data_IF_673272946598
#
_entry.id   IF_673272946598
#
_cell.length_a   1.000
_cell.length_b   1.000
_cell.length_c   1.000
_cell.angle_alpha   90.00
_cell.angle_beta   90.00
_cell.angle_gamma   90.00
#
_symmetry.space_group_name_H-M   'P 1'
#
loop_
_entity.id
_entity.type
_entity.pdbx_description
1 polymer ?
#
# COMPACT_ATOMS: atom_id res chain seq x y z
N UNK A 1 2.75 -25.23 16.38
CA UNK A 1 2.15 -24.29 15.22
C UNK A 1 3.39 -23.40 15.21
N UNK A 2 4.30 -23.46 14.19
CA UNK A 2 5.48 -22.61 13.78
C UNK A 2 4.37 -21.04 14.16
N UNK A 3 4.89 -19.80 14.14
CA UNK A 3 4.82 -18.35 14.40
C UNK A 3 4.69 -18.48 12.79
N UNK A 4 3.89 -17.37 12.85
CA UNK A 4 3.99 -16.92 10.89
C UNK A 4 5.09 -15.87 11.03
N UNK A 5 5.94 -15.92 10.20
CA UNK A 5 6.78 -15.34 9.98
C UNK A 5 6.73 -14.35 8.87
N UNK A 6 7.27 -13.25 8.22
CA UNK A 6 7.56 -12.52 6.77
C UNK A 6 7.92 -13.72 5.80
N UNK A 7 8.66 -14.35 5.91
CA UNK A 7 9.54 -14.78 5.10
C UNK A 7 8.30 -16.39 4.63
N UNK A 8 7.62 -17.18 5.81
CA UNK A 8 6.48 -17.88 5.41
C UNK A 8 5.37 -17.17 4.87
N UNK A 9 4.76 -16.36 4.84
CA UNK A 9 3.56 -15.54 4.19
C UNK A 9 4.53 -14.86 2.73
N UNK A 10 5.56 -14.74 2.49
CA UNK A 10 6.57 -14.42 1.27
C UNK A 10 6.75 -15.72 0.39
N UNK A 11 6.50 -17.02 0.97
CA UNK A 11 6.51 -18.27 0.76
C UNK A 11 5.03 -18.45 0.02
N UNK A 12 4.34 -18.68 1.06
CA UNK A 12 2.98 -18.68 0.72
C UNK A 12 2.46 -17.44 -0.37
N UNK A 13 2.57 -16.48 -0.67
CA UNK A 13 2.70 -15.91 -1.78
C UNK A 13 2.99 -16.06 -3.18
N UNK A 14 4.33 -17.05 -2.74
CA UNK A 14 5.33 -17.09 -4.45
C UNK A 14 5.92 -16.16 -4.74
N UNK A 15 6.27 -15.14 -3.34
CA UNK A 15 6.94 -14.31 -4.10
C UNK A 15 8.70 -14.43 -4.21
N UNK A 16 9.44 -14.45 -5.11
CA UNK A 16 10.59 -14.40 -4.56
C UNK A 16 11.62 -13.01 -4.50
N UNK A 17 11.97 -13.18 -3.08
CA UNK A 17 12.66 -11.92 -1.89
C UNK A 17 13.77 -12.83 -1.30
N UNK A 18 14.57 -11.53 -1.71
CA UNK A 18 16.07 -11.68 -0.93
C UNK A 18 15.88 -12.03 0.37
N UNK A 19 17.08 -12.45 0.92
CA UNK A 19 17.10 -12.33 2.69
C UNK A 19 17.07 -11.19 2.97
N UNK A 20 18.11 -9.83 2.70
CA UNK A 20 17.80 -8.80 2.72
C UNK A 20 16.31 -7.85 2.76
N UNK A 21 15.31 -8.36 1.85
CA UNK A 21 13.68 -8.16 1.66
C UNK A 21 13.26 -8.06 3.10
N UNK A 22 13.65 -9.93 3.09
CA UNK A 22 12.56 -10.49 4.48
C UNK A 22 13.19 -9.38 5.65
N UNK A 23 14.50 -9.42 5.76
CA UNK A 23 15.18 -8.53 7.37
C UNK A 23 14.65 -7.20 7.51
N UNK A 24 14.39 -6.68 5.87
CA UNK A 24 13.87 -5.15 5.86
C UNK A 24 12.36 -5.49 6.39
N UNK A 25 11.56 -6.50 5.92
CA UNK A 25 10.12 -6.26 6.23
C UNK A 25 9.75 -6.84 7.87
N UNK A 26 11.01 -7.64 8.58
CA UNK A 26 10.86 -7.49 9.74
C UNK A 26 10.94 -6.68 10.73
N UNK A 27 11.98 -5.83 10.16
CA UNK A 27 12.56 -4.51 11.11
C UNK A 27 10.94 -3.79 11.08
N UNK A 28 10.69 -3.50 9.83
CA UNK A 28 9.63 -2.62 9.81
C UNK A 28 8.31 -3.11 10.45
N UNK A 29 7.99 -3.80 10.58
CA UNK A 29 6.83 -4.79 11.58
C UNK A 29 7.28 -4.43 13.07
N UNK A 30 8.65 -4.38 13.09
CA UNK A 30 8.93 -4.13 14.69
C UNK A 30 9.07 -2.50 15.08
N UNK A 31 9.44 -2.01 14.20
CA UNK A 31 9.52 -0.79 14.28
C UNK A 31 8.13 -0.03 14.37
N UNK A 32 6.92 -0.58 13.14
CA UNK A 32 5.72 -0.24 13.20
C UNK A 32 5.33 -0.38 15.00
N UNK A 33 5.15 -1.42 15.79
CA UNK A 33 4.90 -1.97 17.01
C UNK A 33 5.59 -1.32 17.99
N UNK A 34 6.76 -0.81 17.67
CA UNK A 34 7.34 0.35 18.76
C UNK A 34 6.38 2.03 18.81
N UNK A 35 6.27 2.76 17.32
CA UNK A 35 5.63 3.22 17.10
C UNK A 35 4.31 3.83 17.53
N UNK A 36 3.37 2.71 17.12
CA UNK A 36 1.94 2.21 17.34
C UNK A 36 2.06 2.43 19.21
N UNK A 37 2.77 1.75 19.99
CA UNK A 37 2.62 1.89 21.39
C UNK A 37 2.71 3.09 22.19
N UNK A 38 2.94 4.27 21.21
CA UNK A 38 3.07 5.43 21.81
C UNK A 38 2.04 6.31 21.03
N UNK A 39 2.06 5.94 19.52
CA UNK A 39 1.62 7.62 18.44
C UNK A 39 -0.05 6.46 17.67
N UNK A 40 -0.40 5.57 18.19
CA UNK A 40 -1.37 5.05 17.45
C UNK A 40 -1.49 4.91 16.45
N UNK A 41 -0.52 4.54 15.53
CA UNK A 41 -0.62 4.60 13.61
C UNK A 41 -1.56 3.71 13.05
N UNK A 42 -1.73 2.54 13.82
CA UNK A 42 -3.01 1.41 13.14
C UNK A 42 -3.67 1.33 14.74
N UNK A 43 -4.97 1.01 14.69
CA UNK A 43 -5.79 0.23 15.54
C UNK A 43 -5.41 -0.84 15.90
N UNK A 44 -4.63 -1.97 15.05
CA UNK A 44 -3.90 -3.26 15.04
C UNK A 44 -2.96 -3.31 16.45
N UNK A 45 -2.68 -3.78 17.08
CA UNK A 45 -1.93 -3.66 18.68
C UNK A 45 -1.29 -5.02 18.36
N UNK A 46 -2.29 -6.23 18.27
CA UNK A 46 -1.41 -7.71 18.30
C UNK A 46 0.08 -7.62 17.44
N UNK A 47 0.73 -8.23 17.49
CA UNK A 47 1.99 -8.68 16.64
C UNK A 47 1.55 -9.24 15.32
N UNK A 48 1.15 -10.77 16.20
CA UNK A 48 0.21 -11.60 15.09
C UNK A 48 -0.47 -10.83 14.37
N UNK A 49 -1.71 -10.36 14.52
CA UNK A 49 -2.29 -9.21 14.05
C UNK A 49 -1.60 -8.39 13.08
N UNK A 50 -0.94 -7.48 13.44
CA UNK A 50 0.06 -6.82 12.43
C UNK A 50 0.75 -7.40 11.66
N UNK A 51 0.93 -8.90 11.65
CA UNK A 51 1.87 -9.50 10.56
C UNK A 51 0.97 -10.40 9.54
N UNK A 52 -0.53 -10.39 9.92
CA UNK A 52 -1.65 -11.08 9.08
C UNK A 52 -2.08 -10.01 8.28
N UNK A 53 -2.98 -8.81 9.18
CA UNK A 53 -4.17 -7.59 8.54
C UNK A 53 -3.56 -6.88 7.90
N UNK A 54 -1.96 -6.28 8.29
CA UNK A 54 -1.00 -5.46 7.85
C UNK A 54 -0.01 -6.19 6.56
N UNK A 55 1.15 -6.68 7.23
CA UNK A 55 1.86 -6.72 6.30
C UNK A 55 1.59 -8.24 5.16
N UNK A 56 1.24 -9.09 5.50
CA UNK A 56 0.57 -10.43 4.78
C UNK A 56 -0.42 -9.76 3.68
N UNK A 57 -1.30 -8.82 4.19
CA UNK A 57 -2.33 -8.01 3.33
C UNK A 57 -1.73 -6.95 2.32
N UNK A 58 -0.56 -6.34 2.51
CA UNK A 58 0.28 -5.65 1.72
C UNK A 58 0.86 -6.24 0.80
N UNK A 59 1.77 -7.56 1.01
CA UNK A 59 2.39 -8.65 0.46
C UNK A 59 1.43 -9.18 -0.58
N UNK A 60 0.43 -9.65 -0.39
CA UNK A 60 -0.97 -9.68 -1.33
C UNK A 60 -0.99 -9.39 -2.75
N UNK A 61 -0.82 -7.80 -2.72
CA UNK A 61 -0.88 -7.64 -3.95
C UNK A 61 0.40 -7.29 -4.32
N UNK A 62 1.45 -7.50 -4.16
CA UNK A 62 2.61 -7.33 -4.75
C UNK A 62 2.78 -8.15 -6.59
N UNK A 63 2.45 -9.36 -6.51
CA UNK A 63 2.15 -10.43 -7.75
C UNK A 63 1.36 -9.11 -8.62
N UNK A 64 -0.21 -9.17 -8.53
CA UNK A 64 -0.51 -8.02 -9.20
C UNK A 64 -0.51 -6.98 -9.69
N UNK A 65 0.34 -6.17 -8.61
CA UNK A 65 1.25 -5.49 -9.26
C UNK A 65 2.42 -5.12 -10.15
N UNK A 66 3.28 -6.27 -9.71
CA UNK A 66 4.51 -6.79 -10.49
C UNK A 66 4.11 -6.92 -12.17
N UNK A 67 2.94 -7.92 -12.24
CA UNK A 67 2.62 -8.07 -13.45
C UNK A 67 2.05 -6.84 -14.25
N UNK A 68 1.89 -5.84 -13.85
CA UNK A 68 1.29 -4.41 -14.75
C UNK A 68 2.84 -3.56 -14.39
N UNK A 69 2.96 -3.47 -13.59
CA UNK A 69 4.42 -2.24 -13.50
C UNK A 69 5.52 -2.87 -12.83
N UNK A 70 5.93 -3.42 -13.39
CA UNK A 70 7.49 -4.53 -12.81
C UNK A 70 7.85 -3.41 -11.85
N UNK A 71 8.22 -2.11 -12.47
CA UNK A 71 9.56 -1.13 -12.03
C UNK A 71 8.55 -0.10 -12.84
N UNK A 72 8.50 0.91 -11.38
CA UNK A 72 7.55 2.83 -11.76
C UNK A 72 7.67 2.87 -10.20
N UNK A 73 6.92 4.27 -10.67
CA UNK A 73 6.72 5.19 -9.32
C UNK A 73 5.61 4.78 -8.69
N UNK A 74 5.40 4.58 -7.46
CA UNK A 74 3.77 4.67 -6.65
C UNK A 74 3.70 5.78 -5.85
N UNK A 75 2.56 6.48 -6.04
CA UNK A 75 1.84 7.21 -4.73
C UNK A 75 1.28 6.17 -4.18
N UNK A 76 1.01 6.14 -2.61
CA UNK A 76 0.54 5.48 -1.54
C UNK A 76 -0.46 6.44 -0.88
N UNK A 77 -1.66 6.39 -0.97
CA UNK A 77 -2.50 7.94 -0.58
C UNK A 77 -3.27 7.55 0.98
N UNK A 78 -2.85 8.33 1.56
CA UNK A 78 -3.73 7.93 3.09
C UNK A 78 -3.04 6.91 3.73
N UNK A 79 -1.55 6.64 3.56
CA UNK A 79 -0.60 5.90 4.07
C UNK A 79 -1.01 5.13 5.19
N UNK A 80 -0.86 5.80 6.39
CA UNK A 80 -1.39 5.67 7.40
C UNK A 80 0.46 5.34 7.82
N UNK A 81 0.20 3.99 8.73
CA UNK A 81 2.18 3.40 8.61
C UNK A 81 2.13 2.80 7.46
N UNK A 82 2.30 3.79 6.76
CA UNK A 82 3.29 2.86 5.42
C UNK A 82 2.54 2.04 4.38
N UNK A 83 1.75 1.87 4.59
CA UNK A 83 0.96 0.30 4.13
C UNK A 83 0.02 0.44 3.11
N UNK A 84 0.03 0.16 1.90
CA UNK A 84 1.00 -0.65 1.02
C UNK A 84 2.33 -0.24 1.05
N UNK A 85 2.48 1.00 1.18
CA UNK A 85 3.77 1.98 0.77
C UNK A 85 5.16 1.48 0.87
N UNK A 86 5.52 0.95 2.15
CA UNK A 86 6.71 0.76 2.68
C UNK A 86 7.19 -0.29 2.45
N UNK A 87 5.88 -1.65 2.16
CA UNK A 87 6.41 -2.76 1.52
C UNK A 87 6.14 -3.05 0.34
N UNK A 88 5.93 -2.00 -0.64
CA UNK A 88 6.42 -1.99 -2.21
C UNK A 88 7.79 -0.88 -2.01
N UNK A 89 8.19 -0.58 -1.69
CA UNK A 89 9.36 0.45 -1.38
C UNK A 89 10.60 -0.99 -0.96
N UNK A 90 9.97 -1.88 -0.31
CA UNK A 90 11.27 -2.42 0.77
C UNK A 90 11.31 -3.81 -0.87
N UNK A 91 10.59 -3.96 -1.38
CA UNK A 91 10.53 -4.85 -2.68
C UNK A 91 10.90 -4.15 -4.18
N UNK A 92 11.11 -3.06 -3.80
CA UNK A 92 12.07 -2.51 -4.86
C UNK A 92 11.50 -1.09 -5.89
N UNK A 93 10.03 -0.53 -5.57
CA UNK A 93 9.04 0.12 -6.30
C UNK A 93 10.23 1.74 -5.89
N UNK A 94 9.58 2.69 -6.82
CA UNK A 94 10.05 4.27 -6.21
C UNK A 94 8.66 4.54 -5.62
N UNK A 95 8.61 4.84 -4.71
CA UNK A 95 7.38 5.13 -3.38
C UNK A 95 7.05 6.40 -2.67
N UNK A 96 6.50 7.34 -3.47
CA UNK A 96 5.78 8.41 -2.18
C UNK A 96 4.95 8.24 -1.34
N UNK A 97 4.71 8.26 -0.53
CA UNK A 97 3.55 7.77 1.02
C UNK A 97 3.40 9.41 0.89
N UNK A 98 2.13 9.14 0.80
CA UNK A 98 0.91 10.69 1.80
C UNK A 98 -0.06 10.92 2.55
N UNK A 99 0.28 11.81 3.58
CA UNK A 99 -0.78 11.43 4.52
C UNK A 99 -1.01 12.36 5.22
N UNK A 100 -2.07 13.15 5.87
CA UNK A 100 -2.53 14.04 6.52
C UNK A 100 -2.04 14.49 8.06
N UNK A 101 -1.79 13.31 8.49
CA UNK A 101 -1.25 13.32 9.82
C UNK A 101 0.26 13.16 9.84
N UNK A 102 0.86 14.37 10.68
CA UNK A 102 2.34 14.61 10.41
C UNK A 102 2.84 13.62 11.36
N UNK A 103 2.38 12.80 12.56
CA UNK A 103 3.45 12.05 12.98
C UNK A 103 3.20 10.64 12.03
N UNK A 104 2.34 10.51 11.16
CA UNK A 104 2.75 9.04 10.33
C UNK A 104 3.37 9.29 9.43
N UNK A 105 3.55 10.67 8.47
CA UNK A 105 4.90 11.11 7.71
C UNK A 105 5.95 11.08 8.07
N UNK A 106 6.26 11.01 9.52
CA UNK A 106 7.52 11.36 10.23
C UNK A 106 8.04 9.79 10.34
N UNK A 107 6.68 9.05 10.96
CA UNK A 107 7.31 7.46 10.82
C UNK A 107 7.79 6.61 9.64
N UNK A 108 6.78 7.18 8.55
CA UNK A 108 7.62 6.58 7.65
C UNK A 108 9.04 7.19 6.67
N UNK A 109 8.94 8.17 7.04
CA UNK A 109 10.25 9.14 6.88
C UNK A 109 11.42 8.26 8.11
N UNK A 110 11.23 7.98 9.10
CA UNK A 110 11.94 7.27 10.63
C UNK A 110 12.19 5.64 9.66
N UNK A 111 11.43 5.27 9.06
CA UNK A 111 11.67 3.86 8.19
C UNK A 111 12.27 3.83 6.90
N UNK A 112 12.09 4.95 6.72
CA UNK A 112 13.16 4.98 4.85
C UNK A 112 14.63 5.20 5.67
N UNK A 113 14.79 5.63 6.56
CA UNK A 113 16.32 6.20 7.41
C UNK A 113 16.77 4.99 7.85
N UNK A 114 16.35 4.08 8.67
CA UNK A 114 16.34 2.90 9.26
C UNK A 114 16.93 1.69 8.87
N UNK A 115 15.96 1.50 7.17
CA UNK A 115 15.99 0.82 6.85
C UNK A 115 16.67 0.90 5.35
N UNK A 116 17.20 2.35 5.38
CA UNK A 116 18.15 2.58 4.17
C UNK A 116 17.76 2.37 2.71
N UNK A 117 16.19 3.02 2.67
CA UNK A 117 15.44 2.89 1.69
C UNK A 117 15.07 4.00 0.84
N UNK A 118 16.33 4.36 -0.28
CA UNK A 118 16.65 5.52 -0.91
C UNK A 118 15.33 6.35 -1.66
N UNK A 119 14.42 4.86 -2.17
CA UNK A 119 13.31 4.94 -2.91
C UNK A 119 12.37 5.26 -2.25
N UNK A 120 11.83 5.64 -1.14
CA UNK A 120 10.91 5.70 0.22
C UNK A 120 10.67 7.30 0.05
N UNK A 121 10.15 7.97 -0.02
CA UNK A 121 9.88 9.32 0.48
C UNK A 121 8.58 8.98 1.24
N UNK A 122 8.29 10.44 2.02
CA UNK A 122 7.10 10.80 2.77
C UNK A 122 6.50 11.67 2.90
N UNK A 123 5.65 12.16 2.58
CA UNK A 123 4.92 13.47 2.25
C UNK A 123 3.79 13.93 3.58
N UNK A 124 3.81 14.99 4.09
CA UNK A 124 2.72 15.41 4.88
C UNK A 124 2.10 16.51 4.53
N UNK A 125 0.95 16.00 3.71
CA UNK A 125 0.25 17.22 3.56
C UNK A 125 -1.41 16.05 2.66
N UNK A 126 -1.95 17.38 2.37
CA UNK A 126 -3.24 16.89 1.40
C UNK A 126 -2.97 16.38 0.09
N UNK A 127 -3.76 15.42 -0.28
CA UNK A 127 -3.10 14.73 -1.48
C UNK A 127 -3.10 15.68 -3.00
N UNK A 128 -4.60 16.62 -2.39
CA UNK A 128 -4.32 17.55 -3.58
C UNK A 128 -3.97 18.59 -3.79
N UNK A 129 -2.67 18.67 -2.55
CA UNK A 129 -2.08 19.85 -2.21
C UNK A 129 -0.82 19.29 -2.94
N UNK A 130 -0.47 18.12 -3.11
CA UNK A 130 0.83 17.07 -3.13
C UNK A 130 1.37 17.79 -4.67
N UNK A 131 2.62 18.26 -4.77
CA UNK A 131 3.40 18.87 -6.08
C UNK A 131 4.42 17.45 -6.12
N UNK A 132 4.22 17.01 -7.18
CA UNK A 132 5.13 15.66 -7.32
C UNK A 132 5.13 15.52 -9.45
N UNK A 133 6.62 14.91 -9.62
CA UNK A 133 5.93 14.35 -10.74
C UNK A 133 4.99 13.42 -10.83
N UNK A 134 4.25 13.15 -12.03
CA UNK A 134 3.38 12.11 -12.32
C UNK A 134 3.50 10.87 -12.22
N UNK A 135 2.68 9.83 -10.83
CA UNK A 135 3.20 8.74 -10.63
C UNK A 135 2.26 7.50 -11.90
N UNK A 136 2.87 6.22 -12.08
CA UNK A 136 2.78 4.99 -13.08
C UNK A 136 1.40 4.30 -12.23
N UNK A 137 1.40 4.56 -11.16
CA UNK A 137 0.07 3.78 -10.18
C UNK A 137 0.07 4.63 -8.50
N UNK A 138 -0.95 4.84 -8.84
CA UNK A 138 -1.67 5.48 -7.33
C UNK A 138 -2.43 4.44 -6.40
N UNK A 139 -1.98 4.28 -5.73
CA UNK A 139 -2.88 3.38 -4.72
C UNK A 139 -3.24 3.65 -3.38
N UNK A 140 -4.05 3.17 -2.59
CA UNK A 140 -4.54 3.43 -1.51
C UNK A 140 -5.55 2.24 -0.74
N UNK A 141 -5.41 2.11 0.31
CA UNK A 141 -5.97 1.00 1.34
C UNK A 141 -6.94 1.54 2.03
N UNK A 142 -7.42 3.09 2.53
CA UNK A 142 -8.72 2.81 3.36
C UNK A 142 -8.96 4.38 2.94
N UNK A 143 -8.76 4.69 1.42
CA UNK A 143 -9.80 5.80 1.15
C UNK A 143 -10.98 5.61 1.37
N UNK A 144 -12.10 6.61 0.85
CA UNK A 144 -13.15 7.11 1.53
C UNK A 144 -14.17 6.83 0.85
N UNK A 145 -13.70 7.01 -0.57
CA UNK A 145 -14.33 6.39 -1.91
C UNK A 145 -13.85 6.42 -3.10
N UNK A 146 -13.99 5.08 -4.10
CA UNK A 146 -13.40 5.15 -5.49
C UNK A 146 -13.43 6.44 -6.02
N UNK A 147 -14.47 7.09 -6.18
CA UNK A 147 -14.98 8.62 -6.76
C UNK A 147 -14.18 9.47 -5.89
N UNK A 148 -14.06 9.72 -4.94
CA UNK A 148 -12.97 10.93 -4.00
C UNK A 148 -11.70 10.46 -4.51
N UNK A 149 -11.29 8.64 -4.45
CA UNK A 149 -9.91 8.63 -4.80
C UNK A 149 -9.45 8.84 -6.19
N UNK A 150 -10.49 8.71 -7.37
CA UNK A 150 -10.26 9.34 -8.69
C UNK A 150 -9.89 10.50 -8.77
N UNK A 151 -10.68 11.31 -8.28
CA UNK A 151 -10.94 12.44 -8.66
C UNK A 151 -9.68 13.12 -8.41
N UNK A 152 -9.40 12.98 -6.27
CA UNK A 152 -8.30 13.93 -5.89
C UNK A 152 -7.16 13.75 -6.29
N UNK A 153 -6.58 12.42 -7.01
CA UNK A 153 -5.73 12.27 -7.14
C UNK A 153 -5.54 12.20 -9.14
N UNK A 154 -6.14 12.32 -9.62
CA UNK A 154 -6.06 11.99 -11.49
C UNK A 154 -4.82 13.14 -11.63
N UNK A 155 -4.47 14.57 -11.51
CA UNK A 155 -3.52 15.08 -12.09
C UNK A 155 -2.37 14.32 -11.46
N UNK A 156 -2.57 13.28 -10.77
CA UNK A 156 -0.83 13.20 -10.06
C UNK A 156 -0.49 11.66 -10.61
N UNK A 157 -1.79 11.18 -11.54
CA UNK A 157 -1.37 9.93 -12.70
C UNK A 157 -0.76 10.06 -14.16
N UNK A 158 0.13 9.77 -14.31
CA UNK A 158 0.64 9.87 -15.48
C UNK A 158 -0.35 9.19 -16.65
N UNK A 159 -0.52 9.99 -17.37
CA UNK A 159 -1.26 9.55 -19.28
C UNK A 159 -0.88 8.22 -19.51
N UNK A 160 -1.83 6.95 -19.38
CA UNK A 160 -1.70 5.23 -19.44
C UNK A 160 -1.29 4.41 -17.79
N UNK A 161 -1.11 5.67 -16.80
CA UNK A 161 -1.53 5.10 -15.50
C UNK A 161 -2.54 4.66 -15.18
N UNK A 162 -2.48 3.72 -14.10
CA UNK A 162 -3.62 3.39 -13.18
C UNK A 162 -4.15 3.49 -11.71
N UNK A 163 -4.81 3.25 -11.06
CA UNK A 163 -5.37 3.25 -9.86
C UNK A 163 -5.71 2.12 -9.33
N UNK A 164 -5.17 1.45 -8.41
CA UNK A 164 -5.26 0.22 -7.18
C UNK A 164 -5.65 0.54 -6.01
N UNK A 165 -6.79 0.38 -5.78
CA UNK A 165 -7.56 0.05 -4.90
C UNK A 165 -7.68 -0.71 -3.68
N UNK A 166 -7.13 -0.99 -2.39
CA UNK A 166 -7.39 -2.45 -2.31
C UNK A 166 -8.68 -1.94 -1.21
N UNK A 167 -9.60 -2.99 -1.21
CA UNK A 167 -10.88 -3.18 -0.77
C UNK A 167 -10.76 -4.51 -0.39
N UNK A 168 -12.13 -4.41 1.15
CA UNK A 168 -12.51 -5.73 1.56
C UNK A 168 -13.11 -6.92 0.46
N UNK A 169 -14.42 -6.08 0.24
CA UNK A 169 -14.87 -6.89 -0.74
C UNK A 169 -15.13 -6.01 -2.07
N UNK A 170 -15.56 -6.48 -3.64
CA UNK A 170 -16.06 -5.73 -4.49
C UNK A 170 -16.72 -4.14 -3.92
N UNK A 171 -16.37 -3.70 -4.38
CA UNK A 171 -17.66 -2.41 -3.75
C UNK A 171 -18.34 -2.17 -4.90
N UNK A 172 -19.62 -2.61 -5.19
CA UNK A 172 -20.26 -2.30 -6.56
C UNK A 172 -20.61 -0.83 -6.55
N UNK A 173 -21.20 -0.62 -5.43
CA UNK A 173 -22.13 1.02 -5.20
C UNK A 173 -20.75 2.01 -5.40
N UNK A 174 -19.69 1.92 -4.82
CA UNK A 174 -18.77 2.87 -5.36
C UNK A 174 -18.46 2.63 -6.76
N UNK A 175 -18.33 1.70 -7.27
CA UNK A 175 -18.21 1.41 -9.13
C UNK A 175 -19.20 2.08 -9.95
N UNK A 176 -20.61 1.71 -9.56
CA UNK A 176 -21.93 1.96 -9.89
C UNK A 176 -21.76 3.58 -9.83
N UNK A 177 -21.01 4.76 -9.39
CA UNK A 177 -20.84 6.26 -9.32
C UNK A 177 -19.59 6.73 -9.10
N UNK A 178 -18.75 5.66 -10.39
CA UNK A 178 -17.59 6.49 -10.58
C UNK A 178 -17.61 7.53 -11.59
N UNK A 179 -16.53 8.31 -11.56
CA UNK A 179 -16.54 9.65 -12.59
C UNK A 179 -16.89 9.41 -13.88
N UNK A 180 -17.22 10.15 -14.93
CA UNK A 180 -17.25 9.87 -16.24
C UNK A 180 -15.93 10.32 -16.87
N UNK A 181 -15.53 9.37 -17.24
CA UNK A 181 -14.09 8.93 -17.91
C UNK A 181 -13.19 8.58 -17.19
N UNK A 182 -13.58 7.73 -16.23
CA UNK A 182 -13.07 6.51 -15.44
C UNK A 182 -13.44 5.14 -15.30
N UNK A 183 -12.70 3.86 -15.82
CA UNK A 183 -13.14 2.58 -16.14
C UNK A 183 -12.33 2.02 -15.14
N UNK A 184 -13.66 0.58 -14.65
CA UNK A 184 -12.85 0.05 -14.00
C UNK A 184 -12.47 -1.25 -14.61
N UNK A 185 -10.93 -1.43 -15.17
CA UNK A 185 -10.84 -2.44 -15.93
C UNK A 185 -10.53 -3.81 -15.24
N UNK A 186 -10.70 -3.83 -14.05
CA UNK A 186 -10.17 -5.41 -13.83
C UNK A 186 -10.41 -5.24 -12.25
N UNK A 187 -10.97 -6.30 -11.49
CA UNK A 187 -11.02 -6.57 -10.37
C UNK A 187 -10.16 -8.00 -9.76
N UNK A 188 -9.44 -7.79 -8.67
CA UNK A 188 -9.15 -9.19 -8.64
C UNK A 188 -8.93 -9.52 -7.23
N UNK A 189 -9.32 -10.70 -6.98
CA UNK A 189 -9.75 -10.72 -5.71
C UNK A 189 -8.07 -11.94 -5.39
N UNK A 190 -8.16 -11.58 -3.84
CA UNK A 190 -6.54 -11.79 -3.31
C UNK A 190 -7.11 -12.69 -2.14
N UNK A 191 -6.01 -13.55 -1.98
CA UNK A 191 -6.01 -14.25 -0.93
C UNK A 191 -4.80 -14.43 0.02
N UNK A 192 -4.83 -13.89 1.37
CA UNK A 192 -4.27 -12.98 2.21
C UNK A 192 -3.90 -14.27 3.21
N UNK A 193 -3.06 -14.80 3.31
CA UNK A 193 -2.26 -16.13 4.06
C UNK A 193 -2.62 -15.84 5.89
N UNK A 194 -3.12 -16.50 6.45
CA UNK A 194 -3.47 -16.39 7.61
C UNK A 194 -5.05 -15.54 8.12
N UNK A 195 -5.22 -14.54 7.17
CA UNK A 195 -6.61 -13.36 7.35
C UNK A 195 -7.98 -14.75 6.75
N UNK A 196 -8.64 -14.79 7.25
CA UNK A 196 -10.14 -15.32 7.06
C UNK A 196 -10.74 -13.88 6.47
N UNK A 197 -10.84 -13.26 5.63
CA UNK A 197 -11.59 -11.60 5.15
C UNK A 197 -11.01 -11.75 3.44
N UNK A 198 -12.56 -11.43 2.94
CA UNK A 198 -12.44 -11.54 1.81
C UNK A 198 -11.35 -10.20 1.31
N UNK A 199 -10.64 -10.02 0.34
CA UNK A 199 -9.90 -9.14 -0.42
C UNK A 199 -9.79 -9.19 -1.63
N UNK A 200 -9.95 -7.68 -2.09
CA UNK A 200 -9.61 -7.82 -3.44
C UNK A 200 -9.25 -6.55 -4.03
N UNK A 201 -8.49 -6.26 -5.24
CA UNK A 201 -7.67 -4.96 -5.96
C UNK A 201 -8.98 -4.75 -6.93
N UNK A 202 -9.07 -3.20 -6.53
CA UNK A 202 -9.73 -2.53 -8.15
C UNK A 202 -9.06 -1.70 -8.70
N UNK A 203 -8.85 -2.04 -10.00
CA UNK A 203 -8.17 -1.44 -11.02
C UNK A 203 -8.98 -0.64 -11.96
N UNK A 204 -8.40 1.04 -12.15
CA UNK A 204 -9.48 1.82 -12.75
C UNK A 204 -8.59 2.37 -13.51
N UNK A 205 -8.48 3.25 -14.65
CA UNK A 205 -7.94 3.91 -15.65
C UNK A 205 -8.75 4.85 -15.98
N UNK A 206 -8.02 6.26 -16.59
CA UNK A 206 -8.67 7.15 -17.52
C UNK A 206 -9.26 6.20 -18.40
N UNK A 207 -10.19 6.58 -19.02
CA UNK A 207 -11.23 5.88 -20.16
C UNK A 207 -11.07 6.61 -21.48
#
# INVERSE_FOLDING_TARGET
MTAATPAAVCAALGLDVTPAQVEALERYLLLLQRWNSTYNLTAVRDPEQMLTQHLADCLAVVRPLAARLPAGRVLDVGSGGGLPGVVLAILGWDVTCVDTVGKKAAFIRQVAAELRLPRLQAQHARVEQLRAAPFDVVTSRAFSSLADFVTLTSALLKPGGCWMAMKGRVPDDEIAVLPAGVEVFHVEHLTVPGLDAQRCLVWMRQA
#
